data_IF_763488093952
#
_entry.id   IF_763488093952
#
_cell.length_a   1.000
_cell.length_b   1.000
_cell.length_c   1.000
_cell.angle_alpha   90.00
_cell.angle_beta   90.00
_cell.angle_gamma   90.00
#
_symmetry.space_group_name_H-M   'P 1'
#
loop_
_entity.id
_entity.type
_entity.pdbx_description
1 polymer ?
#
# COMPACT_ATOMS: atom_id res chain seq x y z
N UNK A 1 -12.32 32.44 -7.51
CA UNK A 1 -13.17 31.63 -7.51
C UNK A 1 -13.18 30.99 -5.85
N UNK A 2 -14.49 31.14 -5.38
CA UNK A 2 -14.17 30.38 -4.20
C UNK A 2 -15.16 29.03 -4.38
N UNK A 3 -14.63 28.18 -4.03
CA UNK A 3 -15.27 26.90 -3.90
C UNK A 3 -16.42 26.53 -2.88
N UNK A 4 -17.38 27.30 -2.67
CA UNK A 4 -18.42 27.46 -1.29
C UNK A 4 -19.07 25.97 -1.85
N UNK A 5 -18.82 25.43 -2.64
CA UNK A 5 -20.16 23.89 -2.98
C UNK A 5 -19.69 22.96 -1.89
N UNK A 6 -20.33 21.86 -1.41
CA UNK A 6 -19.95 20.43 -1.17
C UNK A 6 -18.47 19.73 -1.10
N UNK A 7 -17.92 20.15 -2.29
CA UNK A 7 -16.84 19.67 -2.76
C UNK A 7 -15.41 20.65 -2.54
N UNK A 8 -16.04 22.00 -1.76
CA UNK A 8 -15.31 22.82 -1.67
C UNK A 8 -13.80 22.21 -0.25
N UNK A 9 -12.75 22.74 -1.07
CA UNK A 9 -11.06 22.28 -0.48
C UNK A 9 -11.23 22.61 1.22
N UNK A 10 -10.93 22.05 2.33
CA UNK A 10 -10.77 23.11 3.73
C UNK A 10 -9.68 23.96 3.53
N UNK A 11 -9.91 25.49 3.91
CA UNK A 11 -8.71 26.56 3.63
C UNK A 11 -7.44 25.39 4.96
N UNK A 12 -6.53 25.88 4.14
CA UNK A 12 -4.93 25.32 4.63
C UNK A 12 -4.24 26.51 5.51
N UNK A 13 -4.52 27.80 5.42
CA UNK A 13 -3.93 29.13 5.92
C UNK A 13 -4.19 28.64 7.68
N UNK A 14 -3.35 28.42 8.46
CA UNK A 14 -2.95 28.68 9.84
C UNK A 14 -2.34 27.20 10.33
N UNK A 15 -2.64 26.14 9.36
CA UNK A 15 -2.68 25.25 9.62
C UNK A 15 -1.29 24.18 9.10
N UNK A 16 -0.60 24.62 8.21
CA UNK A 16 0.23 24.52 7.13
C UNK A 16 1.36 23.49 8.02
N UNK A 17 2.00 24.22 9.04
CA UNK A 17 3.15 23.58 9.86
C UNK A 17 2.13 22.13 10.66
N UNK A 18 1.23 22.34 11.15
CA UNK A 18 0.62 20.97 11.57
C UNK A 18 -0.01 19.93 10.97
N UNK A 19 -0.28 20.12 9.69
CA UNK A 19 -0.68 19.73 7.98
C UNK A 19 0.50 18.58 8.14
N UNK A 20 1.62 19.56 7.23
CA UNK A 20 2.89 18.80 7.21
C UNK A 20 3.49 17.81 8.33
N UNK A 21 3.72 18.24 9.58
CA UNK A 21 4.31 17.85 10.11
C UNK A 21 3.50 16.25 10.34
N UNK A 22 2.20 15.95 10.37
CA UNK A 22 0.74 14.87 10.38
C UNK A 22 1.06 14.28 8.87
N UNK A 23 1.29 14.89 7.65
CA UNK A 23 1.63 13.93 6.74
C UNK A 23 2.86 13.22 6.96
N UNK A 24 3.94 13.87 7.57
CA UNK A 24 5.74 13.25 7.84
C UNK A 24 5.42 12.06 8.49
N UNK A 25 4.01 12.22 9.88
CA UNK A 25 4.37 11.08 10.55
C UNK A 25 3.59 9.93 10.24
N UNK A 26 2.27 10.03 9.19
CA UNK A 26 1.89 9.59 8.49
C UNK A 26 2.60 8.64 7.52
N UNK A 27 3.13 9.10 6.48
CA UNK A 27 3.70 8.79 5.89
C UNK A 27 4.87 7.77 6.30
N UNK A 28 6.08 8.33 7.23
CA UNK A 28 6.79 6.77 8.70
C UNK A 28 6.13 5.93 8.67
N UNK A 29 4.98 5.82 9.47
CA UNK A 29 4.32 4.78 9.99
C UNK A 29 3.91 4.03 8.43
N UNK A 30 3.29 4.58 7.84
CA UNK A 30 2.23 3.92 6.37
C UNK A 30 3.58 2.93 6.02
N UNK A 31 4.97 3.59 5.46
CA UNK A 31 6.16 2.98 5.14
C UNK A 31 6.79 1.79 6.31
N UNK A 32 7.08 2.33 7.82
CA UNK A 32 6.75 1.24 8.76
C UNK A 32 5.91 -0.05 8.30
N UNK A 33 4.38 0.03 8.49
CA UNK A 33 3.26 -0.76 8.22
C UNK A 33 3.73 -1.64 7.17
N UNK A 34 4.01 -0.83 5.90
CA UNK A 34 4.34 -1.57 4.89
C UNK A 34 5.17 -2.46 4.44
N UNK A 35 6.19 -1.98 5.32
CA UNK A 35 7.35 -3.30 5.57
C UNK A 35 7.36 -4.45 6.00
N UNK A 36 6.19 -4.35 7.20
CA UNK A 36 5.95 -5.07 7.65
C UNK A 36 5.03 -5.90 7.40
N UNK A 37 3.72 -5.51 6.60
CA UNK A 37 3.44 -6.49 5.86
C UNK A 37 4.12 -7.02 4.49
N UNK A 38 4.69 -6.52 4.14
CA UNK A 38 5.36 -7.26 3.17
C UNK A 38 6.33 -8.54 3.56
N UNK A 39 7.32 -7.84 4.68
CA UNK A 39 7.86 -9.02 5.06
C UNK A 39 7.29 -10.07 5.51
N UNK A 40 6.47 -9.83 6.29
CA UNK A 40 4.86 -11.12 6.99
C UNK A 40 4.54 -11.72 5.58
N UNK A 41 4.11 -11.31 4.64
CA UNK A 41 3.80 -11.99 3.33
C UNK A 41 4.62 -12.71 2.43
N UNK A 42 5.80 -12.36 2.59
CA UNK A 42 7.27 -13.02 1.53
C UNK A 42 7.33 -14.21 2.83
N UNK A 43 6.87 -14.36 4.11
CA UNK A 43 7.28 -15.31 4.70
C UNK A 43 6.13 -16.64 4.58
N UNK A 44 5.26 -16.03 3.93
CA UNK A 44 3.95 -17.22 3.70
C UNK A 44 4.14 -17.63 2.43
N UNK A 45 4.49 -16.96 1.61
CA UNK A 45 4.52 -17.21 -0.23
C UNK A 45 6.13 -17.63 -0.42
N UNK A 46 6.02 -18.78 -1.17
CA UNK A 46 7.16 -19.02 -1.95
C UNK A 46 7.91 -17.89 -2.76
N UNK A 47 9.12 -17.79 -2.62
CA UNK A 47 10.27 -16.84 -3.54
C UNK A 47 10.38 -17.28 -4.96
N UNK A 48 10.23 -16.36 -5.74
CA UNK A 48 10.66 -16.48 -7.18
C UNK A 48 11.21 -16.85 -7.96
N UNK A 49 11.62 -18.47 -7.48
CA UNK A 49 13.17 -19.08 -7.88
C UNK A 49 12.88 -20.05 -9.18
N UNK A 50 13.40 -20.85 -9.73
CA UNK A 50 13.27 -21.51 -11.56
C UNK A 50 12.85 -22.76 -10.47
N UNK A 51 12.51 -23.07 -9.36
CA UNK A 51 11.72 -24.02 -8.83
C UNK A 51 10.59 -23.74 -8.91
N UNK A 52 9.68 -22.45 -9.07
CA UNK A 52 8.59 -21.59 -8.77
C UNK A 52 8.22 -21.79 -10.43
N UNK A 53 9.17 -21.39 -11.18
CA UNK A 53 8.84 -21.21 -12.46
C UNK A 53 8.66 -22.36 -13.33
N UNK A 54 8.75 -23.53 -12.49
CA UNK A 54 8.46 -24.98 -13.22
C UNK A 54 6.98 -25.62 -13.00
N UNK A 55 6.54 -24.98 -11.79
CA UNK A 55 5.44 -25.26 -11.26
C UNK A 55 4.13 -25.21 -12.15
N UNK A 56 3.38 -25.86 -12.56
CA UNK A 56 2.05 -25.93 -13.10
C UNK A 56 1.24 -24.24 -13.04
N UNK A 57 0.88 -23.42 -14.32
CA UNK A 57 0.57 -22.58 -14.68
C UNK A 57 -0.73 -21.97 -14.00
N UNK A 58 -1.69 -22.81 -13.36
CA UNK A 58 -2.84 -22.44 -12.56
C UNK A 58 -1.95 -22.55 -11.11
N UNK A 59 -1.07 -23.32 -10.61
CA UNK A 59 -0.69 -22.80 -9.34
C UNK A 59 0.32 -22.01 -9.46
N UNK A 60 1.18 -21.36 -10.13
CA UNK A 60 1.67 -19.85 -10.33
C UNK A 60 0.46 -18.85 -10.39
N UNK A 61 -0.31 -19.17 -11.15
CA UNK A 61 -1.45 -17.93 -11.02
C UNK A 61 -2.52 -18.14 -9.76
N UNK A 62 -2.59 -19.08 -8.87
CA UNK A 62 -2.90 -19.16 -8.12
C UNK A 62 -2.13 -18.24 -6.82
N UNK A 63 -1.20 -18.76 -6.72
CA UNK A 63 0.19 -18.08 -6.05
C UNK A 63 -0.05 -16.51 -6.19
N UNK A 64 -0.29 -16.23 -7.06
CA UNK A 64 -0.31 -14.21 -7.44
C UNK A 64 -1.20 -13.77 -7.11
N UNK A 65 -2.56 -14.75 -7.37
CA UNK A 65 -3.96 -14.12 -7.14
C UNK A 65 -4.10 -14.22 -5.38
N UNK A 66 -3.53 -15.15 -4.55
CA UNK A 66 -3.56 -15.46 -3.33
C UNK A 66 -2.97 -14.30 -2.67
N UNK A 67 -1.62 -14.30 -3.32
CA UNK A 67 -0.74 -13.21 -2.60
C UNK A 67 -1.10 -11.54 -2.98
N UNK A 68 -1.80 -11.06 -3.80
CA UNK A 68 -2.29 -9.70 -4.20
C UNK A 68 -3.44 -9.89 -3.40
N UNK A 69 -4.14 -10.76 -3.01
CA UNK A 69 -5.92 -10.95 -2.83
C UNK A 69 -5.11 -10.88 -0.64
N UNK A 70 -4.24 -11.08 -0.34
CA UNK A 70 -4.10 -11.29 0.95
C UNK A 70 -3.53 -9.62 1.40
N UNK A 71 -2.35 -9.39 0.53
CA UNK A 71 -1.92 -7.71 0.44
C UNK A 71 -2.90 -7.10 0.45
N UNK A 72 -3.97 -7.00 -0.34
CA UNK A 72 -5.19 -6.08 -0.45
C UNK A 72 -5.76 -6.13 1.61
N UNK A 73 -5.89 -7.34 1.36
CA UNK A 73 -6.89 -7.48 2.98
C UNK A 73 -6.03 -6.71 4.31
N UNK A 74 -4.12 -7.37 4.12
CA UNK A 74 -3.67 -6.50 5.21
C UNK A 74 -3.42 -4.97 4.45
N UNK A 75 -4.03 -4.59 3.99
CA UNK A 75 -4.03 -3.61 3.62
C UNK A 75 -4.81 -2.69 4.17
N UNK A 76 -5.96 -2.86 4.30
CA UNK A 76 -7.14 -2.69 4.78
C UNK A 76 -6.78 -2.55 6.08
N UNK A 77 -6.98 -3.95 6.78
CA UNK A 77 -6.99 -4.06 8.07
C UNK A 77 -5.75 -2.84 8.68
N UNK A 78 -4.49 -2.95 7.85
CA UNK A 78 -3.40 -2.04 8.56
C UNK A 78 -4.20 -0.59 8.10
N UNK A 79 -4.75 -0.09 7.36
CA UNK A 79 -4.81 1.43 7.24
C UNK A 79 -6.01 1.71 8.03
N UNK A 80 -7.44 0.64 8.36
CA UNK A 80 -8.38 1.14 9.21
C UNK A 80 -7.38 0.99 10.51
N UNK A 81 -6.60 -0.26 11.44
CA UNK A 81 -5.83 0.07 12.22
C UNK A 81 -5.50 1.45 12.62
N UNK A 82 -4.82 2.45 11.48
CA UNK A 82 -3.95 3.20 11.64
C UNK A 82 -4.76 4.51 11.71
N UNK A 83 -5.87 4.43 11.22
CA UNK A 83 -6.87 5.32 11.93
C UNK A 83 -7.26 5.33 12.99
N UNK A 84 -6.94 4.95 14.26
CA UNK A 84 -7.47 5.19 15.76
C UNK A 84 -6.25 5.92 16.44
N UNK A 85 -4.91 5.75 15.46
CA UNK A 85 -3.72 6.71 16.20
C UNK A 85 -3.55 7.97 15.53
N UNK A 86 -4.13 8.29 14.64
CA UNK A 86 -4.13 9.80 13.75
C UNK A 86 -5.16 10.19 13.60
N UNK A 87 -5.00 11.29 13.69
CA UNK A 87 -4.24 12.25 14.13
C UNK A 87 -3.09 12.89 15.34
N UNK A 88 -2.23 12.97 15.04
CA UNK A 88 -1.05 13.25 16.56
C UNK A 88 -1.14 14.80 16.78
N UNK A 89 -1.23 15.81 15.86
CA UNK A 89 -1.48 16.91 16.15
C UNK A 89 -2.77 17.30 15.41
N UNK A 90 -3.83 17.72 16.79
CA UNK A 90 -4.96 18.66 16.70
C UNK A 90 -5.19 19.17 15.30
N UNK A 91 -6.52 18.67 14.17
CA UNK A 91 -6.83 19.57 12.79
C UNK A 91 -7.38 20.14 12.78
N UNK A 92 -8.43 20.35 11.82
CA UNK A 92 -9.74 21.09 11.86
C UNK A 92 -10.10 19.31 11.38
N UNK A 93 -11.52 19.27 11.71
CA UNK A 93 -12.18 18.16 11.16
C UNK A 93 -12.10 17.76 9.92
N UNK A 94 -12.44 19.37 9.30
CA UNK A 94 -12.16 18.66 8.01
C UNK A 94 -11.11 18.40 6.86
N UNK A 95 -10.33 19.03 7.50
CA UNK A 95 -8.51 18.82 7.04
C UNK A 95 -8.05 17.23 7.82
N UNK A 96 -8.35 16.90 8.84
CA UNK A 96 -8.69 15.09 8.97
C UNK A 96 -9.42 13.99 8.05
N UNK A 97 -10.45 14.58 7.64
CA UNK A 97 -11.09 13.55 7.19
C UNK A 97 -10.50 13.12 5.81
N UNK A 98 -9.54 14.79 5.19
CA UNK A 98 -9.37 14.49 3.91
C UNK A 98 -7.83 13.90 3.88
N UNK A 99 -7.02 14.07 4.42
CA UNK A 99 -5.84 13.42 5.06
C UNK A 99 -5.90 12.00 5.19
N UNK A 100 -6.89 11.64 5.66
CA UNK A 100 -7.93 10.24 6.45
C UNK A 100 -8.12 9.13 5.13
N UNK A 101 -8.54 10.33 3.78
CA UNK A 101 -9.15 9.24 2.82
C UNK A 101 -8.08 9.21 1.65
N UNK A 102 -7.23 10.72 1.74
CA UNK A 102 -6.41 10.25 0.70
C UNK A 102 -4.67 9.75 0.88
N UNK A 103 -4.34 10.44 1.80
CA UNK A 103 -2.94 9.72 2.28
C UNK A 103 -2.64 8.84 3.07
N UNK A 104 -3.24 8.21 3.50
CA UNK A 104 -3.21 6.86 4.21
C UNK A 104 -3.50 5.97 3.38
N UNK A 105 -4.52 5.78 2.39
CA UNK A 105 -4.90 5.07 1.21
C UNK A 105 -3.72 4.98 0.09
N UNK A 106 -2.98 5.92 0.01
CA UNK A 106 -1.98 6.31 -1.29
C UNK A 106 -0.45 5.64 -0.46
N UNK A 107 -0.03 6.54 0.75
CA UNK A 107 1.12 6.08 0.75
C UNK A 107 1.53 4.90 1.53
N UNK A 108 0.25 4.07 1.85
CA UNK A 108 0.07 2.56 2.29
C UNK A 108 0.34 1.68 1.00
N UNK A 109 -0.17 2.03 -0.72
CA UNK A 109 -0.23 1.30 -1.53
C UNK A 109 1.12 1.64 -1.86
N UNK A 110 1.57 2.54 -2.03
CA UNK A 110 3.03 3.10 -2.76
C UNK A 110 4.24 2.20 -1.59
N UNK A 111 3.94 1.87 -0.16
CA UNK A 111 5.01 1.70 0.54
C UNK A 111 4.85 0.32 -0.06
N UNK A 112 3.90 -0.76 -0.02
CA UNK A 112 4.08 -2.42 -0.21
C UNK A 112 4.63 -2.31 -1.78
N UNK A 113 4.54 -1.30 -2.53
CA UNK A 113 5.46 -1.64 -4.19
C UNK A 113 6.31 -1.39 -4.14
N UNK A 114 7.09 -0.37 -2.87
CA UNK A 114 8.50 -0.59 -2.32
C UNK A 114 9.38 -1.73 -2.18
N UNK A 115 8.39 -2.22 -1.42
CA UNK A 115 9.11 -3.27 -0.87
C UNK A 115 8.75 -5.02 -1.40
N UNK A 116 8.08 -4.76 -2.67
CA UNK A 116 7.13 -5.83 -3.03
C UNK A 116 8.24 -6.60 -4.63
N UNK A 117 9.22 -6.47 -4.79
CA UNK A 117 9.63 -6.87 -5.59
C UNK A 117 9.62 -8.68 -6.38
N UNK A 118 9.82 -9.35 -5.72
CA UNK A 118 9.13 -10.67 -6.07
C UNK A 118 7.86 -11.28 -6.60
N UNK A 119 6.75 -10.81 -6.07
CA UNK A 119 5.64 -10.52 -6.61
C UNK A 119 5.80 -9.57 -7.85
N UNK A 120 6.44 -8.43 -8.01
CA UNK A 120 6.79 -7.74 -9.17
C UNK A 120 7.08 -8.61 -10.50
N UNK A 121 8.35 -9.21 -9.72
CA UNK A 121 8.72 -10.51 -11.23
C UNK A 121 7.99 -11.54 -11.53
N UNK A 122 7.10 -12.08 -10.28
CA UNK A 122 5.95 -13.14 -10.89
C UNK A 122 5.13 -12.97 -11.63
N UNK A 123 4.39 -11.48 -11.33
CA UNK A 123 3.31 -10.87 -12.77
C UNK A 123 4.23 -10.49 -13.55
N UNK A 124 5.39 -10.08 -14.03
CA UNK A 124 5.84 -9.40 -15.10
C UNK A 124 6.23 -10.90 -15.84
N UNK A 125 6.71 -12.03 -15.34
CA UNK A 125 6.54 -13.69 -15.48
C UNK A 125 5.50 -13.90 -15.85
N UNK A 126 4.52 -14.14 -15.89
CA UNK A 126 3.06 -14.31 -16.03
C UNK A 126 2.44 -13.48 -17.17
N UNK A 127 2.68 -12.44 -17.03
CA UNK A 127 2.08 -11.04 -18.26
C UNK A 127 2.85 -11.27 -19.02
N UNK A 128 4.20 -11.04 -18.77
CA UNK A 128 4.84 -11.12 -20.62
C UNK A 128 5.23 -12.60 -21.32
N UNK A 129 4.83 -13.50 -20.36
CA UNK A 129 5.65 -14.99 -20.90
C UNK A 129 6.76 -15.22 -21.55
N UNK A 130 7.56 -15.00 -20.69
CA UNK A 130 9.18 -15.18 -20.48
C UNK A 130 9.19 -16.78 -20.89
N UNK A 131 9.88 -17.38 -21.87
CA UNK A 131 10.04 -18.85 -22.20
C UNK A 131 10.35 -19.51 -20.68
N UNK A 132 9.93 -20.89 -20.77
CA UNK A 132 10.08 -21.98 -19.61
C UNK A 132 12.26 -21.99 -19.73
N UNK A 133 12.81 -21.82 -19.05
CA UNK A 133 14.18 -22.28 -19.05
C UNK A 133 13.94 -24.06 -19.69
N UNK A 134 14.74 -23.98 -20.97
CA UNK A 134 14.35 -25.37 -21.89
C UNK A 134 15.11 -26.35 -20.78
N UNK A 135 14.63 -27.52 -20.65
CA UNK A 135 14.78 -28.42 -19.91
C UNK A 135 16.74 -28.85 -20.38
#
# INVERSE_FOLDING_TARGET
>A
MKNAGVNSLPKVEGHIVALTVNLAVLGLFNAALGFFVSYGIGLLFPDFTDEWKKEPAWIQWSDVIAEISLLVIAAFWVTYLARYVIPIVPLKPALEHYIEQYGSNFMFLYAIFIFFDDLADKMLFLFRGEPKPSA
#
